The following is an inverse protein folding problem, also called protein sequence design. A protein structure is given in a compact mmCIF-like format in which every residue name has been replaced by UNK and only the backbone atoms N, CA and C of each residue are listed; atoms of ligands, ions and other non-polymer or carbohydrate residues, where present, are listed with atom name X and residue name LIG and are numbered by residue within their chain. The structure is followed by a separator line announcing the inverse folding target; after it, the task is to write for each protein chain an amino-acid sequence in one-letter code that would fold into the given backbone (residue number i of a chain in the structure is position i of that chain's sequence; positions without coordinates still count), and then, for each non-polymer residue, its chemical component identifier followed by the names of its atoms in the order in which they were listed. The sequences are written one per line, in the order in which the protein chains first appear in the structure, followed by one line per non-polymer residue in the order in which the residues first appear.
data_IF_860237567339
#
_entry.id   IF_860237567339
#
_cell.length_a   1.000
_cell.length_b   1.000
_cell.length_c   1.000
_cell.angle_alpha   90.00
_cell.angle_beta   90.00
_cell.angle_gamma   90.00
#
_symmetry.space_group_name_H-M   'P 1'
#
loop_
_entity.id
_entity.type
_entity.pdbx_description
1 polymer ?
#
# COMPACT_ATOMS: atom_id res chain seq x y z
N UNK A 1 -37.05 -9.66 16.32
CA UNK A 1 -35.83 -9.31 15.56
C UNK A 1 -35.00 -9.25 15.85
N UNK A 2 -33.97 -10.35 15.95
CA UNK A 2 -32.40 -9.81 16.30
C UNK A 2 -32.01 -9.20 15.17
N UNK A 3 -31.49 -7.56 14.97
CA UNK A 3 -30.68 -7.26 13.67
C UNK A 3 -29.23 -7.74 13.94
N UNK A 4 -29.02 -8.54 12.76
CA UNK A 4 -27.25 -9.02 12.20
C UNK A 4 -27.17 -7.92 12.20
N UNK A 5 -25.70 -7.69 12.90
CA UNK A 5 -24.83 -6.62 12.54
C UNK A 5 -24.36 -6.69 11.22
N UNK A 6 -24.07 -5.40 10.36
CA UNK A 6 -23.95 -5.26 9.29
C UNK A 6 -22.18 -5.92 9.40
N UNK A 7 -21.47 -6.89 8.79
CA UNK A 7 -20.45 -6.48 8.90
C UNK A 7 -20.03 -5.93 8.02
N UNK A 8 -19.08 -5.46 8.04
CA UNK A 8 -17.99 -4.90 7.12
C UNK A 8 -17.73 -5.60 6.25
N UNK A 9 -17.75 -5.78 5.07
CA UNK A 9 -17.08 -6.42 4.03
C UNK A 9 -15.35 -5.65 3.01
N UNK A 10 -14.63 -6.07 3.31
CA UNK A 10 -13.47 -5.58 3.29
C UNK A 10 -12.77 -6.80 1.92
N UNK A 11 -12.39 -5.96 0.67
CA UNK A 11 -12.36 -6.40 -0.61
C UNK A 11 -11.07 -6.15 -0.79
N UNK A 12 -10.01 -7.07 -0.97
CA UNK A 12 -8.65 -7.01 -1.65
C UNK A 12 -9.11 -7.75 -2.76
N UNK A 13 -8.41 -6.22 -4.16
CA UNK A 13 -8.60 -6.43 -5.48
C UNK A 13 -7.19 -6.33 -6.36
N UNK A 14 -6.83 -7.16 -6.83
CA UNK A 14 -6.00 -7.14 -8.18
C UNK A 14 -6.28 -7.16 -9.22
N UNK A 15 -5.60 -6.78 -10.58
CA UNK A 15 -6.52 -7.33 -11.86
C UNK A 15 -4.78 -7.65 -12.77
N UNK A 16 -5.05 -8.80 -13.26
CA UNK A 16 -4.28 -8.93 -14.10
C UNK A 16 -4.96 -9.78 -15.56
N UNK A 17 -4.69 -8.63 -17.18
CA UNK A 17 -5.13 -8.69 -18.04
C UNK A 17 -6.41 -8.54 -17.78
N UNK A 18 -7.54 -9.46 -18.56
CA UNK A 18 -8.80 -9.98 -18.28
C UNK A 18 -9.22 -10.27 -17.14
N UNK A 19 -8.86 -10.89 -15.76
CA UNK A 19 -9.22 -11.42 -14.98
C UNK A 19 -9.12 -10.55 -13.38
N UNK A 20 -10.51 -10.44 -13.11
CA UNK A 20 -10.31 -9.48 -11.46
C UNK A 20 -10.02 -10.55 -10.70
N UNK A 21 -8.96 -10.44 -9.78
CA UNK A 21 -9.07 -11.50 -8.51
C UNK A 21 -9.48 -10.42 -7.46
N UNK A 22 -10.67 -11.31 -6.75
CA UNK A 22 -10.80 -10.67 -5.37
C UNK A 22 -11.08 -11.43 -3.58
N UNK A 23 -10.32 -11.18 -2.90
CA UNK A 23 -10.03 -11.66 -1.56
C UNK A 23 -10.88 -10.79 -1.05
N UNK A 24 -11.93 -11.55 0.44
CA UNK A 24 -12.30 -11.24 1.13
C UNK A 24 -12.18 -11.42 2.21
N UNK A 25 -12.72 -10.52 3.60
CA UNK A 25 -12.42 -10.84 5.13
C UNK A 25 -13.06 -11.94 5.64
N UNK A 26 -13.80 -12.81 4.61
CA UNK A 26 -14.34 -13.70 5.30
C UNK A 26 -13.90 -15.41 4.48
N UNK A 27 -13.08 -15.15 3.99
CA UNK A 27 -12.03 -16.23 3.48
C UNK A 27 -12.09 -16.44 2.32
N UNK A 28 -13.02 -16.04 1.80
CA UNK A 28 -13.00 -16.10 -0.05
C UNK A 28 -12.65 -15.58 -0.74
N UNK A 29 -11.41 -16.25 -1.71
CA UNK A 29 -11.09 -15.68 -3.00
C UNK A 29 -11.68 -16.08 -4.72
N UNK A 30 -11.68 -15.54 -5.22
CA UNK A 30 -12.35 -15.33 -6.52
C UNK A 30 -11.46 -14.77 -7.85
N UNK A 31 -12.25 -15.35 -8.80
CA UNK A 31 -11.30 -15.05 -9.96
C UNK A 31 -12.43 -14.46 -10.85
N UNK A 32 -12.60 -13.42 -11.52
CA UNK A 32 -13.95 -13.21 -12.01
C UNK A 32 -13.15 -12.41 -13.62
N UNK A 33 -13.79 -13.26 -15.25
CA UNK A 33 -13.27 -12.95 -16.07
C UNK A 33 -14.36 -11.48 -16.37
N UNK A 34 -13.33 -10.62 -16.63
CA UNK A 34 -13.73 -9.19 -17.05
C UNK A 34 -14.84 -9.31 -18.94
N UNK A 35 -14.10 -10.18 -19.51
CA UNK A 35 -14.75 -9.90 -20.80
C UNK A 35 -15.88 -10.43 -20.80
N UNK A 36 -16.22 -11.81 -20.39
CA UNK A 36 -17.85 -12.62 -20.26
C UNK A 36 -18.32 -11.98 -19.56
N UNK A 37 -17.71 -11.20 -18.06
CA UNK A 37 -19.02 -10.74 -17.01
C UNK A 37 -19.03 -12.28 -16.10
N UNK A 38 -18.58 -13.17 -16.15
CA UNK A 38 -18.17 -14.52 -15.34
C UNK A 38 -17.55 -14.95 -14.28
N UNK A 39 -18.18 -15.55 -13.41
CA UNK A 39 -17.48 -16.10 -12.08
C UNK A 39 -16.53 -17.27 -13.17
N UNK A 40 -14.93 -17.51 -12.70
CA UNK A 40 -13.64 -18.54 -13.55
C UNK A 40 -14.04 -19.28 -11.99
N UNK A 41 -13.93 -19.30 -10.78
CA UNK A 41 -13.78 -19.51 -9.88
C UNK A 41 -13.85 -19.32 -8.51
N UNK A 42 -14.35 -19.87 -7.61
CA UNK A 42 -14.63 -19.36 -6.51
C UNK A 42 -13.90 -20.03 -5.34
N UNK A 43 -13.22 -19.81 -4.18
CA UNK A 43 -12.59 -20.96 -3.28
C UNK A 43 -12.91 -19.97 -1.67
N UNK A 44 -13.08 -21.29 -0.81
CA UNK A 44 -13.06 -20.94 0.55
C UNK A 44 -11.57 -21.52 1.47
N UNK A 45 -11.24 -20.64 1.81
CA UNK A 45 -10.11 -21.03 2.49
C UNK A 45 -10.13 -21.27 4.29
N UNK A 46 -11.42 -20.60 4.33
CA UNK A 46 -11.97 -20.56 6.06
C UNK A 46 -11.38 -19.70 6.84
N UNK A 47 -10.95 -18.90 6.50
CA UNK A 47 -9.79 -18.07 7.51
C UNK A 47 -9.99 -16.47 7.47
N UNK A 48 -10.47 -15.60 7.19
CA UNK A 48 -10.10 -13.90 7.11
C UNK A 48 -8.94 -13.48 6.11
N UNK A 49 -8.84 -12.83 5.11
CA UNK A 49 -7.79 -12.73 4.42
C UNK A 49 -7.65 -11.15 4.67
N UNK A 50 -6.37 -10.53 5.12
CA UNK A 50 -5.68 -9.20 5.38
C UNK A 50 -4.82 -8.72 4.95
N UNK A 51 -4.86 -8.73 3.39
CA UNK A 51 -3.68 -8.49 3.10
C UNK A 51 -3.58 -7.94 1.51
N UNK A 52 -3.29 -7.01 0.98
CA UNK A 52 -3.32 -6.33 -0.55
C UNK A 52 -2.55 -8.25 -1.44
N UNK A 53 -3.23 -8.04 -2.82
CA UNK A 53 -3.01 -9.25 -2.86
C UNK A 53 -2.03 -8.94 -4.19
N UNK A 54 -0.96 -9.81 -4.08
CA UNK A 54 0.06 -10.10 -5.45
C UNK A 54 0.08 -10.79 -6.82
N UNK A 55 0.36 -10.29 -8.34
CA UNK A 55 0.69 -11.56 -8.96
C UNK A 55 1.97 -11.74 -9.46
N UNK A 56 2.12 -13.14 -9.36
CA UNK A 56 3.34 -13.10 -10.40
C UNK A 56 3.16 -14.44 -10.88
N UNK A 57 3.84 -14.64 -12.18
CA UNK A 57 4.25 -16.38 -12.90
C UNK A 57 2.77 -17.25 -12.49
N UNK A 58 1.77 -16.96 -12.66
CA UNK A 58 0.12 -17.39 -12.81
C UNK A 58 -0.14 -17.85 -11.28
N UNK A 59 0.69 -17.20 -10.03
CA UNK A 59 0.49 -17.36 -8.78
C UNK A 59 -0.41 -16.18 -8.04
N UNK A 60 -1.05 -16.03 -7.09
CA UNK A 60 -1.52 -14.91 -6.47
C UNK A 60 -1.30 -14.83 -4.93
N UNK A 61 -0.65 -14.01 -4.41
CA UNK A 61 -0.23 -14.20 -2.72
C UNK A 61 -0.88 -13.37 -2.13
N UNK A 62 -1.63 -13.62 -1.12
CA UNK A 62 -1.85 -13.28 -0.01
C UNK A 62 -1.86 -14.05 1.13
N UNK A 63 -2.06 -13.14 2.36
CA UNK A 63 -2.18 -13.21 3.74
C UNK A 63 -3.07 -13.53 4.45
N UNK A 64 -3.89 -14.19 5.51
CA UNK A 64 -4.77 -14.23 6.37
C UNK A 64 -4.66 -13.80 7.30
N UNK A 65 -5.08 -13.52 8.85
CA UNK A 65 -5.28 -12.86 9.48
C UNK A 65 -3.98 -13.62 10.76
N UNK A 66 -3.99 -14.61 10.56
CA UNK A 66 -3.02 -15.89 11.66
C UNK A 66 -1.66 -15.38 10.81
N UNK A 67 -1.46 -14.66 9.44
CA UNK A 67 0.03 -14.21 9.19
C UNK A 67 0.66 -15.57 8.60
N UNK A 68 -0.46 -16.30 7.69
CA UNK A 68 -0.01 -17.13 7.00
C UNK A 68 -0.30 -16.84 5.52
N UNK A 69 0.88 -17.02 4.81
CA UNK A 69 1.02 -16.63 3.79
C UNK A 69 0.08 -17.71 2.66
N UNK A 70 -0.31 -17.32 1.75
CA UNK A 70 -0.52 -18.81 1.00
C UNK A 70 -0.02 -18.00 -0.78
N UNK A 71 0.55 -18.94 -1.80
CA UNK A 71 0.53 -18.59 -3.24
C UNK A 71 -0.53 -19.85 -3.70
N UNK A 72 -1.46 -19.16 -4.62
CA UNK A 72 -2.50 -19.91 -5.29
C UNK A 72 -2.40 -19.70 -6.68
N UNK A 73 -2.50 -21.03 -7.33
CA UNK A 73 -2.64 -20.66 -9.04
C UNK A 73 -4.06 -19.83 -9.30
N UNK A 74 -3.82 -19.01 -10.25
CA UNK A 74 -4.66 -17.71 -10.92
C UNK A 74 -5.51 -18.69 -11.54
N UNK A 75 -5.53 -19.81 -11.89
CA UNK A 75 -6.19 -20.23 -12.84
C UNK A 75 -7.23 -21.08 -12.61
N UNK A 76 -6.95 -22.04 -11.62
CA UNK A 76 -8.20 -22.92 -10.77
C UNK A 76 -7.92 -22.26 -9.65
N UNK A 77 -7.41 -21.53 -8.61
CA UNK A 77 -7.66 -21.36 -7.25
C UNK A 77 -7.36 -22.55 -6.31
N UNK A 78 -6.31 -23.28 -6.92
CA UNK A 78 -6.40 -24.47 -5.90
C UNK A 78 -4.33 -23.90 -5.34
N UNK A 79 -4.33 -23.96 -4.16
CA UNK A 79 -3.40 -23.86 -3.29
C UNK A 79 -2.25 -24.64 -3.66
N UNK A 80 -0.82 -23.86 -4.09
CA UNK A 80 0.10 -23.96 -4.51
C UNK A 80 1.15 -24.56 -3.66
N UNK A 81 0.87 -23.51 -2.29
CA UNK A 81 1.95 -23.44 -1.20
C UNK A 81 1.42 -22.76 -0.09
N UNK A 82 1.66 -22.68 1.23
CA UNK A 82 1.41 -21.83 2.19
C UNK A 82 2.57 -21.65 3.25
N UNK A 83 2.50 -20.88 3.50
CA UNK A 83 3.78 -20.10 4.49
C UNK A 83 3.27 -19.71 6.25
N UNK A 84 3.33 -20.26 6.95
CA UNK A 84 2.96 -19.70 8.29
C UNK A 84 4.33 -18.83 8.95
N UNK A 85 4.12 -17.67 9.31
CA UNK A 85 5.00 -16.69 10.14
C UNK A 85 4.53 -16.60 11.60
N UNK A 86 5.29 -15.89 12.49
CA UNK A 86 4.72 -15.45 13.60
C UNK A 86 3.51 -15.26 13.80
N UNK A 87 2.27 -16.12 14.97
CA UNK A 87 1.18 -15.85 15.07
C UNK A 87 1.05 -14.58 16.05
N UNK A 88 0.44 -13.65 16.35
CA UNK A 88 -0.12 -12.61 16.92
C UNK A 88 -1.12 -13.43 17.45
N UNK A 89 -1.31 -13.16 19.07
CA UNK A 89 -2.57 -13.19 19.80
C UNK A 89 -3.54 -12.62 19.44
N UNK A 90 -3.40 -10.84 18.94
CA UNK A 90 -4.50 -10.34 18.55
C UNK A 90 -4.58 -10.29 17.08
N UNK A 91 -5.57 -10.58 16.96
CA UNK A 91 -6.41 -10.74 15.36
C UNK A 91 -6.78 -9.03 15.17
N UNK A 92 -6.35 -8.47 14.06
CA UNK A 92 -6.81 -7.18 14.11
C UNK A 92 -7.34 -6.79 12.31
N UNK A 93 -7.85 -5.41 12.42
CA UNK A 93 -7.87 -5.01 11.27
C UNK A 93 -7.12 -4.82 10.46
N UNK A 94 -5.92 -4.62 10.93
CA UNK A 94 -4.74 -3.99 9.73
C UNK A 94 -3.95 -4.97 9.01
N UNK A 95 -3.52 -4.33 8.26
CA UNK A 95 -3.46 -5.28 6.50
C UNK A 95 -2.05 -5.91 6.70
N UNK A 96 -1.56 -6.71 6.88
CA UNK A 96 -0.25 -7.47 6.21
C UNK A 96 -0.23 -6.58 5.07
N UNK A 97 1.43 -6.89 4.71
CA UNK A 97 1.56 -5.64 3.36
C UNK A 97 2.94 -6.67 2.94
N UNK A 98 2.39 -6.87 1.49
CA UNK A 98 3.31 -7.15 0.62
C UNK A 98 3.96 -6.55 -0.71
N UNK A 99 5.29 -6.67 -0.70
CA UNK A 99 5.89 -6.51 -2.26
C UNK A 99 6.68 -7.84 -3.02
N UNK A 100 7.05 -7.26 -4.17
CA UNK A 100 7.16 -8.40 -4.84
C UNK A 100 8.64 -7.40 -5.91
N UNK A 101 9.60 -8.28 -6.03
CA UNK A 101 10.39 -8.60 -6.89
C UNK A 101 10.43 -9.20 -7.90
N UNK A 102 9.79 -8.70 -9.47
CA UNK A 102 9.85 -9.86 -10.53
C UNK A 102 11.10 -10.16 -11.25
N UNK A 103 11.62 -9.49 -11.00
CA UNK A 103 13.11 -9.85 -11.17
C UNK A 103 13.75 -10.48 -10.86
N UNK A 104 14.07 -10.73 -9.35
CA UNK A 104 15.02 -11.44 -8.66
C UNK A 104 13.66 -12.76 -7.56
N UNK A 105 12.50 -12.70 -8.42
CA UNK A 105 11.95 -13.69 -7.89
C UNK A 105 11.34 -13.62 -6.28
N UNK A 106 11.53 -12.47 -5.66
CA UNK A 106 11.10 -12.33 -4.66
C UNK A 106 9.95 -11.47 -4.09
N UNK A 107 9.59 -12.03 -3.12
CA UNK A 107 8.55 -11.60 -2.15
C UNK A 107 8.55 -11.27 -1.10
N UNK A 108 8.14 -9.76 -0.35
CA UNK A 108 8.20 -9.53 0.58
C UNK A 108 7.28 -9.57 1.46
N UNK A 109 7.41 -9.88 2.67
CA UNK A 109 5.82 -9.96 3.42
C UNK A 109 6.38 -9.69 4.69
N UNK A 110 5.39 -8.34 5.18
CA UNK A 110 5.70 -7.64 6.42
C UNK A 110 4.57 -7.78 7.42
N UNK A 111 4.77 -8.64 8.27
CA UNK A 111 3.52 -9.52 9.04
C UNK A 111 2.95 -8.50 10.28
N UNK A 112 1.84 -8.92 10.72
CA UNK A 112 1.39 -7.85 11.94
C UNK A 112 1.94 -8.23 13.24
N UNK A 113 3.39 -9.24 13.36
CA UNK A 113 3.98 -9.15 14.22
C UNK A 113 5.25 -7.97 14.17
N UNK A 114 5.69 -7.54 13.09
CA UNK A 114 6.52 -6.58 12.68
C UNK A 114 7.78 -7.15 12.30
N UNK A 115 7.20 -8.81 11.62
CA UNK A 115 8.70 -9.48 11.06
C UNK A 115 8.59 -9.13 9.23
N UNK A 116 9.71 -8.91 8.90
CA UNK A 116 9.81 -8.66 7.26
C UNK A 116 10.57 -10.07 6.82
N UNK A 117 9.82 -10.83 5.95
CA UNK A 117 10.57 -11.85 5.31
C UNK A 117 10.65 -11.37 3.92
N UNK A 118 11.91 -12.41 3.30
CA UNK A 118 12.35 -12.04 2.26
C UNK A 118 12.83 -13.70 1.62
N UNK A 119 11.50 -13.77 0.66
CA UNK A 119 11.08 -15.21 0.13
C UNK A 119 11.45 -15.08 -1.40
N UNK A 120 12.38 -16.20 -1.94
CA UNK A 120 11.91 -16.72 -3.11
C UNK A 120 11.19 -17.67 -3.10
N UNK A 121 10.09 -17.08 -3.98
CA UNK A 121 8.61 -17.48 -4.12
C UNK A 121 8.40 -18.90 -5.45
N UNK A 122 9.55 -19.09 -6.29
CA UNK A 122 9.60 -20.20 -6.88
C UNK A 122 10.22 -21.04 -6.16
N UNK A 123 11.15 -21.37 -5.48
CA UNK A 123 12.29 -22.30 -4.22
C UNK A 123 11.29 -22.48 -3.07
N UNK A 124 10.89 -21.49 -2.50
CA UNK A 124 10.12 -21.13 -1.69
C UNK A 124 11.21 -21.43 -0.13
N UNK A 125 11.89 -20.81 -0.34
CA UNK A 125 13.19 -20.86 0.66
C UNK A 125 13.11 -19.13 0.93
N UNK A 126 13.34 -19.12 2.23
CA UNK A 126 13.81 -17.75 3.23
C UNK A 126 14.78 -17.22 2.75
N UNK A 127 15.20 -15.64 2.41
CA UNK A 127 16.38 -15.73 2.09
C UNK A 127 17.02 -15.03 3.43
N UNK A 128 16.14 -13.72 3.71
CA UNK A 128 16.66 -13.70 5.49
C UNK A 128 15.43 -12.86 5.77
N UNK A 129 15.19 -12.92 6.83
CA UNK A 129 14.31 -12.02 8.17
C UNK A 129 14.80 -11.13 8.73
N UNK A 130 14.05 -9.95 8.96
CA UNK A 130 13.94 -8.86 9.97
C UNK A 130 13.16 -8.16 10.98
N UNK A 131 13.43 -8.66 11.96
CA UNK A 131 12.59 -8.13 13.36
C UNK A 131 12.28 -6.38 13.58
N UNK A 132 11.61 -6.02 13.57
CA UNK A 132 11.22 -4.82 13.68
C UNK A 132 10.72 -4.47 15.00
N UNK A 133 10.18 -5.23 15.94
CA UNK A 133 9.95 -5.17 17.53
C UNK A 133 11.29 -5.32 17.99
N UNK A 134 11.38 -4.00 18.80
CA UNK A 134 12.33 -4.07 20.00
C UNK A 134 12.05 -5.00 20.83
N UNK A 135 12.97 -5.71 21.42
CA UNK A 135 13.06 -6.56 22.60
C UNK A 135 12.88 -5.65 23.61
N UNK A 136 12.32 -4.81 23.80
CA UNK A 136 12.35 -3.76 25.31
C UNK A 136 10.71 -3.68 24.94
N UNK A 137 10.85 -4.95 26.23
CA UNK A 137 9.43 -4.41 27.54
C UNK A 137 7.97 -4.44 27.34
N UNK A 138 7.84 -3.90 25.56
CA UNK A 138 6.35 -3.93 25.21
C UNK A 138 6.04 -5.09 24.87
N UNK A 139 4.80 -5.68 25.83
CA UNK A 139 3.76 -6.80 25.42
C UNK A 139 3.95 -7.18 23.84
N UNK A 140 3.50 -8.54 23.77
CA UNK A 140 3.18 -9.38 22.44
C UNK A 140 2.02 -9.29 21.95
N UNK A 141 1.36 -7.93 22.89
CA UNK A 141 -0.29 -7.39 22.81
C UNK A 141 0.10 -6.37 21.72
N UNK A 142 0.90 -6.20 21.13
CA UNK A 142 1.36 -4.52 20.34
C UNK A 142 0.89 -5.15 19.07
N UNK A 143 0.42 -4.57 17.77
CA UNK A 143 0.34 -4.83 16.55
C UNK A 143 1.65 -4.15 15.86
N UNK A 144 2.39 -4.40 15.04
CA UNK A 144 2.94 -3.59 14.32
C UNK A 144 2.39 -2.56 12.90
N UNK A 145 2.81 -1.34 13.36
CA UNK A 145 1.92 -0.45 12.29
C UNK A 145 2.73 -0.03 11.53
N UNK A 146 2.33 -0.11 10.25
CA UNK A 146 3.44 0.06 8.82
C UNK A 146 2.26 1.04 7.69
N UNK A 147 2.73 1.84 6.81
CA UNK A 147 1.88 2.24 5.58
C UNK A 147 2.31 1.03 4.88
N UNK A 148 2.08 0.69 3.60
CA UNK A 148 1.89 -0.36 2.26
C UNK A 148 4.09 -0.12 2.33
N UNK A 149 4.23 -1.04 2.45
CA UNK A 149 6.03 -1.66 1.90
C UNK A 149 5.90 -0.96 0.55
N UNK A 150 7.09 -0.81 0.20
CA UNK A 150 7.79 0.00 -1.19
C UNK A 150 8.81 -0.59 -1.62
N UNK A 151 8.83 -1.02 -3.02
CA UNK A 151 10.10 -1.65 -3.42
C UNK A 151 10.31 -0.80 -5.32
N UNK A 152 11.67 -0.47 -5.13
CA UNK A 152 12.22 -0.19 -6.68
C UNK A 152 13.82 -0.62 -6.81
N UNK A 153 13.99 -1.33 -7.93
CA UNK A 153 15.12 -1.51 -7.87
C UNK A 153 15.56 -2.67 -6.57
N UNK A 154 16.92 -2.31 -5.93
CA UNK A 154 17.43 -2.92 -4.77
C UNK A 154 17.00 -2.23 -3.38
N UNK A 155 16.37 -1.17 -3.67
CA UNK A 155 15.87 -0.65 -2.51
C UNK A 155 14.15 -0.92 -1.79
N UNK A 156 14.05 -1.75 -0.63
CA UNK A 156 13.04 -1.80 0.16
C UNK A 156 12.78 -0.29 1.25
N UNK A 157 11.29 0.00 1.10
CA UNK A 157 11.27 1.42 2.22
C UNK A 157 9.84 0.49 2.80
N UNK A 158 9.92 0.48 4.31
CA UNK A 158 9.36 0.64 5.65
C UNK A 158 9.15 1.64 5.79
N UNK A 159 7.90 1.47 6.54
CA UNK A 159 7.71 2.81 7.59
C UNK A 159 7.40 1.95 8.89
N UNK A 160 7.25 2.85 10.27
CA UNK A 160 7.00 2.56 11.30
C UNK A 160 6.47 3.38 12.19
N UNK A 161 6.12 3.72 13.19
CA UNK A 161 5.30 4.62 14.06
C UNK A 161 6.42 5.98 14.34
N UNK A 162 7.72 5.64 14.07
CA UNK A 162 8.42 6.59 14.77
C UNK A 162 9.88 7.39 13.26
N UNK A 163 9.69 5.79 12.25
CA UNK A 163 10.99 5.91 11.26
C UNK A 163 10.49 5.87 9.48
N UNK A 164 10.79 6.32 8.77
CA UNK A 164 11.23 5.66 7.29
C UNK A 164 12.54 5.17 6.99
N UNK A 165 12.32 3.69 6.87
CA UNK A 165 13.73 3.18 7.08
C UNK A 165 13.62 2.78 5.68
N UNK A 166 14.66 2.32 4.90
CA UNK A 166 15.41 1.64 3.83
C UNK A 166 16.30 0.42 3.84
N UNK A 167 16.09 -0.46 3.17
CA UNK A 167 16.62 -1.95 2.86
C UNK A 167 17.31 -2.19 1.67
N UNK A 168 18.00 -2.94 1.53
CA UNK A 168 18.79 -3.67 0.09
C UNK A 168 17.39 -4.98 0.63
N UNK A 169 17.34 -4.76 -1.03
CA UNK A 169 16.23 -6.05 -1.34
C UNK A 169 17.39 -7.48 -1.10
N UNK A 170 18.59 -7.46 -1.50
CA UNK A 170 18.89 -8.76 -1.58
C UNK A 170 19.83 -9.19 -0.41
N UNK A 171 20.42 -8.55 0.76
CA UNK A 171 21.25 -8.31 2.09
C UNK A 171 20.24 -8.22 2.92
N UNK A 172 18.99 -7.77 3.12
CA UNK A 172 18.76 -7.17 4.16
C UNK A 172 19.09 -6.35 5.02
N UNK A 173 20.10 -5.74 4.53
CA UNK A 173 21.05 -5.23 5.54
C UNK A 173 20.41 -3.04 5.38
N UNK A 174 20.05 -2.79 6.31
CA UNK A 174 19.44 -1.20 6.38
C UNK A 174 20.75 -0.49 5.34
N UNK A 175 20.34 0.85 4.49
CA UNK A 175 21.04 1.30 3.79
C UNK A 175 20.87 3.31 4.88
N UNK A 176 19.82 3.31 5.53
CA UNK A 176 19.22 4.24 6.22
C UNK A 176 17.93 4.23 7.14
N UNK A 177 18.13 5.45 8.08
CA UNK A 177 17.16 5.52 8.89
C UNK A 177 16.45 7.10 8.92
N UNK A 178 15.64 7.28 8.15
CA UNK A 178 14.96 8.66 8.69
C UNK A 178 13.86 8.77 9.35
N UNK A 179 14.26 9.49 10.71
CA UNK A 179 12.75 9.52 11.97
C UNK A 179 12.33 10.75 11.83
N UNK A 180 11.29 10.19 11.54
CA UNK A 180 10.04 10.79 11.29
C UNK A 180 8.57 9.69 10.54
N UNK A 181 7.46 10.41 10.74
CA UNK A 181 6.28 8.84 10.84
C UNK A 181 6.06 9.32 9.14
N UNK A 182 5.71 8.59 8.42
CA UNK A 182 4.94 8.22 6.92
C UNK A 182 3.22 8.49 7.42
N UNK A 183 2.48 9.65 6.96
CA UNK A 183 0.98 9.27 7.28
C UNK A 183 0.57 8.57 6.15
N UNK A 184 1.30 8.27 5.18
CA UNK A 184 0.87 7.52 3.68
C UNK A 184 2.05 6.98 2.96
N UNK A 185 1.59 5.88 2.14
CA UNK A 185 2.50 5.16 1.81
C UNK A 185 3.15 6.06 1.00
N UNK A 186 4.89 5.77 0.76
CA UNK A 186 5.81 6.43 0.17
C UNK A 186 5.88 6.09 -1.15
N UNK A 187 6.13 6.96 -2.29
CA UNK A 187 6.76 6.53 -3.16
C UNK A 187 8.15 7.03 -3.77
N UNK A 188 7.87 5.67 -3.80
CA UNK A 188 9.77 5.76 -4.58
C UNK A 188 10.40 5.43 -5.74
N UNK A 189 11.32 6.41 -6.70
CA UNK A 189 11.69 6.70 -7.69
C UNK A 189 12.99 5.68 -8.12
N UNK A 190 13.53 6.21 -9.32
CA UNK A 190 15.10 5.72 -8.97
C UNK A 190 15.78 6.33 -8.16
N UNK A 191 15.64 7.71 -7.81
CA UNK A 191 16.71 8.63 -7.43
C UNK A 191 16.38 8.79 -5.78
N UNK A 192 14.52 9.06 -5.72
CA UNK A 192 14.60 9.91 -4.74
C UNK A 192 13.17 8.61 -3.56
N UNK A 193 13.28 9.28 -2.59
CA UNK A 193 11.96 8.57 -2.12
C UNK A 193 10.96 9.77 -1.42
N UNK A 194 9.42 10.31 -1.73
CA UNK A 194 8.67 10.98 -1.17
C UNK A 194 7.73 10.92 -0.03
N UNK A 195 7.83 11.49 0.54
CA UNK A 195 6.75 10.83 2.05
C UNK A 195 5.57 12.22 2.10
N UNK A 196 4.66 11.76 2.55
CA UNK A 196 3.64 13.09 3.40
C UNK A 196 3.88 12.54 4.91
N UNK A 197 4.99 13.37 5.77
CA UNK A 197 4.77 12.92 7.38
C UNK A 197 3.12 13.67 7.59
N UNK A 198 3.18 12.56 8.86
CA UNK A 198 2.16 13.53 9.83
C UNK A 198 1.99 14.38 10.64
N UNK A 199 2.87 14.96 10.25
CA UNK A 199 3.19 16.74 10.50
C UNK A 199 2.62 17.39 8.90
N UNK A 200 2.17 16.67 8.16
CA UNK A 200 1.84 17.48 6.84
C UNK A 200 2.98 17.96 5.94
N UNK A 201 4.42 17.54 6.45
CA UNK A 201 5.48 18.13 5.29
C UNK A 201 5.33 17.04 4.33
N UNK A 202 5.76 17.47 3.37
CA UNK A 202 6.10 16.73 2.21
C UNK A 202 7.72 16.60 1.93
N UNK A 203 8.25 15.22 1.90
CA UNK A 203 10.08 15.34 2.54
C UNK A 203 10.10 14.62 0.74
N UNK A 204 11.50 14.88 0.14
CA UNK A 204 12.36 14.33 -0.60
C UNK A 204 13.33 14.16 -0.14
N UNK A 205 13.88 12.92 -0.30
CA UNK A 205 14.98 12.07 0.51
C UNK A 205 15.58 11.57 -0.42
N UNK A 206 17.03 11.45 -0.58
CA UNK A 206 18.00 11.11 -1.56
C UNK A 206 17.63 9.36 -0.72
N UNK A 207 17.95 8.48 -2.38
CA UNK A 207 17.51 6.92 -1.80
C UNK A 207 18.53 6.14 -1.12
N UNK A 208 20.06 6.81 -1.61
CA UNK A 208 21.13 6.22 -1.13
C UNK A 208 21.76 7.09 0.36
N UNK A 209 21.24 7.90 0.72
CA UNK A 209 21.59 8.36 2.22
C UNK A 209 20.92 8.62 2.68
N UNK A 210 19.59 8.32 2.27
CA UNK A 210 18.14 8.99 3.00
C UNK A 210 18.41 10.77 3.86
N UNK A 211 19.18 11.32 3.02
CA UNK A 211 19.27 12.82 3.69
C UNK A 211 18.01 13.62 2.71
N UNK A 212 17.46 14.60 3.57
CA UNK A 212 16.28 15.64 2.62
C UNK A 212 16.89 16.33 2.18
N UNK A 213 16.83 16.17 0.81
CA UNK A 213 16.72 17.04 -0.24
C UNK A 213 16.03 18.39 -0.23
N UNK A 214 14.57 18.04 0.17
CA UNK A 214 14.10 19.61 0.21
C UNK A 214 12.95 18.38 1.41
N UNK A 215 12.27 19.58 1.96
CA UNK A 215 10.68 20.08 2.55
C UNK A 215 10.03 20.56 2.49
N UNK A 216 8.30 20.31 2.23
CA UNK A 216 7.86 21.48 2.40
C UNK A 216 6.31 21.04 3.14
N UNK A 217 6.21 22.77 3.92
CA UNK A 217 4.47 22.00 4.25
C UNK A 217 3.69 22.59 3.21
N UNK A 218 2.80 21.50 2.92
CA UNK A 218 1.86 21.29 1.78
C UNK A 218 0.49 22.24 2.11
N UNK A 219 0.56 22.66 3.37
CA UNK A 219 -0.94 23.74 3.39
C UNK A 219 -0.55 25.05 3.57
N UNK A 220 0.75 25.11 3.89
CA UNK A 220 1.31 26.69 4.12
C UNK A 220 1.91 27.58 2.12
N UNK A 221 1.77 26.73 1.57
CA UNK A 221 2.38 27.10 0.48
C UNK A 221 1.33 26.90 -0.73
N UNK A 222 0.37 27.39 -0.16
CA UNK A 222 -1.06 26.98 -1.27
C UNK A 222 -1.39 28.89 -1.93
N UNK A 223 -1.23 29.42 -2.78
CA UNK A 223 -1.21 30.95 -2.62
C UNK A 223 -2.95 31.11 -2.95
N UNK A 224 -3.74 29.99 -2.79
CA UNK A 224 -5.09 30.48 -3.75
C UNK A 224 -6.14 30.02 -2.55
N UNK A 225 -5.93 31.24 -1.83
CA UNK A 225 -7.02 31.28 -0.27
C UNK A 225 -8.07 30.59 0.18
N UNK A 226 -8.78 30.87 -0.97
CA UNK A 226 -9.90 29.83 -0.81
C UNK A 226 -9.48 28.25 -0.96
N UNK A 227 -8.40 27.93 -1.72
CA UNK A 227 -8.64 26.04 -1.57
C UNK A 227 -7.70 26.07 -0.62
N UNK A 228 -6.60 26.94 0.04
CA UNK A 228 -5.72 26.18 1.44
C UNK A 228 -6.93 26.46 2.65
N UNK A 229 -8.06 27.57 2.60
CA UNK A 229 -9.17 27.20 3.82
C UNK A 229 -9.57 25.98 3.59
N UNK A 230 -9.84 25.48 2.67
CA UNK A 230 -10.69 24.55 2.21
C UNK A 230 -10.08 23.09 2.12
N UNK A 231 -8.51 22.87 1.81
CA UNK A 231 -7.32 21.89 1.96
C UNK A 231 -7.84 21.26 2.84
N UNK A 232 -8.39 20.70 3.11
CA UNK A 232 -8.49 19.68 4.76
C UNK A 232 -7.45 18.57 4.73
N UNK A 233 -8.25 16.99 5.38
CA UNK A 233 -7.13 16.05 5.08
C UNK A 233 -6.77 15.59 3.33
N UNK A 234 -5.84 15.48 3.72
CA UNK A 234 -5.19 14.54 2.85
C UNK A 234 -5.56 12.86 2.49
N UNK A 235 -5.94 12.58 1.79
CA UNK A 235 -6.42 11.12 1.10
C UNK A 235 -5.45 10.53 0.37
N UNK A 236 -4.69 10.57 -0.54
CA UNK A 236 -3.92 10.05 -1.48
C UNK A 236 -2.59 11.14 -2.27
N UNK A 237 -1.84 10.39 -2.06
CA UNK A 237 -0.61 10.97 -3.45
C UNK A 237 -0.25 10.50 -4.42
N UNK A 238 0.20 10.73 -5.33
CA UNK A 238 0.43 9.87 -6.03
C UNK A 238 1.82 10.64 -7.59
N UNK A 239 2.67 10.26 -8.56
CA UNK A 239 3.71 10.62 -9.27
C UNK A 239 2.80 10.72 -10.24
N UNK A 240 2.39 11.36 -11.23
CA UNK A 240 1.79 11.18 -12.70
C UNK A 240 2.05 12.35 -13.46
N UNK A 241 2.92 11.60 -14.62
CA UNK A 241 3.70 12.81 -15.62
C UNK A 241 5.04 13.66 -14.95
N UNK A 242 5.88 13.11 -14.23
CA UNK A 242 6.43 13.89 -13.31
C UNK A 242 6.36 14.77 -12.80
N UNK A 243 5.28 14.70 -12.41
CA UNK A 243 4.12 15.53 -11.28
C UNK A 243 3.89 14.78 -9.71
N UNK A 244 4.05 15.64 -8.80
CA UNK A 244 3.25 14.67 -7.44
C UNK A 244 1.95 15.65 -7.81
N UNK A 245 1.00 14.45 -7.48
CA UNK A 245 -0.24 14.99 -7.02
C UNK A 245 -1.14 14.45 -5.90
N UNK A 246 -1.25 15.88 -4.73
CA UNK A 246 -1.80 15.49 -3.44
C UNK A 246 -3.45 15.63 -3.66
N UNK A 247 -4.22 14.62 -3.27
CA UNK A 247 -5.62 15.04 -3.15
C UNK A 247 -6.23 14.98 -2.26
N UNK A 248 -7.14 15.87 -1.48
CA UNK A 248 -7.60 15.91 0.01
C UNK A 248 -9.04 15.58 -0.35
N UNK A 249 -9.34 15.14 0.76
CA UNK A 249 -11.18 14.21 0.74
C UNK A 249 -12.20 15.38 0.23
N UNK A 250 -12.18 16.79 0.65
CA UNK A 250 -13.03 17.52 -0.10
C UNK A 250 -13.09 17.74 -1.52
N UNK A 251 -12.11 17.10 -2.49
CA UNK A 251 -11.78 17.62 -3.95
C UNK A 251 -11.55 18.46 -4.11
N UNK A 252 -9.94 18.94 -3.45
CA UNK A 252 -8.98 19.45 -4.14
C UNK A 252 -7.78 18.55 -4.52
N UNK A 253 -6.93 19.03 -5.26
CA UNK A 253 -5.84 18.61 -5.70
C UNK A 253 -4.57 19.59 -5.96
N UNK A 254 -3.76 19.35 -5.52
CA UNK A 254 -2.38 19.92 -5.38
C UNK A 254 -1.35 19.65 -6.34
N UNK A 255 -0.83 20.25 -7.02
CA UNK A 255 0.27 19.52 -8.13
C UNK A 255 1.42 20.11 -7.63
N UNK A 256 2.82 19.80 -7.31
CA UNK A 256 4.25 19.98 -6.92
C UNK A 256 5.14 19.15 -7.57
N UNK A 257 6.19 20.17 -7.95
CA UNK A 257 7.20 19.95 -8.67
C UNK A 257 7.89 18.89 -7.46
N UNK A 258 8.63 18.10 -8.22
CA UNK A 258 9.10 16.81 -7.31
C UNK A 258 10.79 17.07 -7.56
N UNK A 259 11.18 18.11 -7.99
CA UNK A 259 12.48 18.30 -7.90
C UNK A 259 12.83 19.47 -6.69
N UNK A 260 11.95 20.49 -6.40
CA UNK A 260 11.73 21.71 -5.68
C UNK A 260 11.08 21.57 -4.60
N UNK A 261 9.60 20.93 -4.69
CA UNK A 261 8.72 20.76 -3.97
C UNK A 261 7.87 22.11 -4.01
N UNK A 262 8.30 23.04 -5.26
CA UNK A 262 6.70 24.00 -5.09
C UNK A 262 6.14 23.72 -5.59
N UNK A 263 5.03 24.24 -5.13
CA UNK A 263 3.51 24.08 -5.69
C UNK A 263 3.38 24.96 -7.48
N UNK A 264 2.78 23.71 -8.28
CA UNK A 264 2.95 24.03 -9.65
C UNK A 264 1.15 25.25 -9.82
N UNK A 265 0.68 24.19 -9.53
CA UNK A 265 -0.87 24.52 -9.52
C UNK A 265 -2.06 23.88 -8.17
N UNK A 266 -3.41 24.44 -7.98
CA UNK A 266 -4.15 24.19 -7.45
C UNK A 266 -5.39 24.21 -7.74
N UNK A 267 -6.17 23.22 -7.49
CA UNK A 267 -7.27 23.19 -8.58
C UNK A 267 -8.89 21.93 -7.35
N UNK A 268 -9.89 22.29 -7.91
CA UNK A 268 -10.51 21.71 -7.38
C UNK A 268 -11.62 20.93 -8.55
N UNK A 269 -11.19 19.45 -8.22
CA UNK A 269 -12.03 18.42 -9.01
C UNK A 269 -12.88 17.64 -8.98
N UNK A 270 -13.66 17.75 -7.62
CA UNK A 270 -14.92 17.48 -7.20
C UNK A 270 -15.65 18.40 -6.33
N UNK A 271 -16.70 18.65 -6.54
CA UNK A 271 -17.55 19.91 -5.87
C UNK A 271 -18.14 18.65 -4.74
N UNK A 272 -18.38 17.45 -4.57
CA UNK A 272 -18.71 16.49 -3.87
C UNK A 272 -17.53 15.48 -2.68
N UNK A 273 -16.15 15.89 -3.44
CA UNK A 273 -15.33 15.48 -2.09
C UNK A 273 -14.77 14.23 -3.28
N UNK A 274 -13.92 13.65 -2.57
CA UNK A 274 -13.09 12.14 -2.99
C UNK A 274 -13.25 10.77 -1.72
N UNK A 275 -13.43 10.11 -1.62
CA UNK A 275 -14.04 9.15 -0.95
C UNK A 275 -13.08 7.79 -0.92
N UNK A 276 -12.56 7.78 -2.18
CA UNK A 276 -11.26 6.47 -2.60
C UNK A 276 -9.65 7.13 -2.76
N UNK A 277 -9.10 6.20 -2.84
CA UNK A 277 -7.99 6.34 -3.46
C UNK A 277 -8.15 6.63 -5.09
N UNK A 278 -6.97 7.41 -5.62
CA UNK A 278 -7.03 7.92 -6.91
C UNK A 278 -6.43 6.43 -7.86
N UNK A 279 -7.12 6.12 -8.98
CA UNK A 279 -6.49 5.42 -9.70
C UNK A 279 -6.05 5.63 -11.71
N UNK A 280 -5.48 5.59 -12.16
CA UNK A 280 -5.64 6.28 -13.40
C UNK A 280 -5.51 4.91 -14.17
N UNK A 281 -5.87 4.79 -15.11
CA UNK A 281 -6.45 4.01 -15.98
C UNK A 281 -6.40 4.89 -17.81
N UNK A 282 -5.86 4.42 -19.12
CA UNK A 282 -5.98 4.79 -19.99
C UNK A 282 -5.76 6.30 -20.13
N UNK A 283 -4.95 7.19 -19.49
CA UNK A 283 -4.42 8.58 -19.27
C UNK A 283 -6.08 8.83 -18.52
N UNK A 284 -6.56 8.38 -18.01
CA UNK A 284 -7.80 9.02 -17.29
C UNK A 284 -8.08 9.01 -16.00
N UNK A 285 -8.24 9.42 -14.98
CA UNK A 285 -8.43 9.65 -13.43
C UNK A 285 -9.62 9.36 -13.03
N UNK A 286 -9.61 8.37 -12.43
CA UNK A 286 -10.74 7.34 -11.73
C UNK A 286 -10.76 7.90 -10.52
N UNK A 287 -11.60 7.94 -9.87
CA UNK A 287 -11.94 7.76 -8.41
C UNK A 287 -13.32 8.18 -7.71
N UNK A 288 -14.13 7.81 -6.98
CA UNK A 288 -15.66 7.66 -5.99
C UNK A 288 -15.40 8.68 -5.16
N UNK A 289 -16.65 9.29 -5.07
CA UNK A 289 -16.93 10.78 -4.73
C UNK A 289 -17.57 10.57 -3.22
N UNK A 290 -18.08 11.11 -2.20
CA UNK A 290 -18.67 11.23 -1.21
C UNK A 290 -20.00 10.43 -1.61
N UNK A 291 -20.62 10.13 -2.69
CA UNK A 291 -22.34 9.67 -2.63
C UNK A 291 -21.75 8.91 -3.22
N UNK A 292 -20.60 8.09 -3.32
CA UNK A 292 -20.31 6.72 -3.79
C UNK A 292 -20.63 6.53 -5.38
N UNK A 293 -20.59 7.60 -5.88
CA UNK A 293 -19.81 7.92 -7.66
C UNK A 293 -18.71 7.78 -8.44
N UNK A 294 -18.51 6.44 -9.49
CA UNK A 294 -17.02 6.58 -9.96
C UNK A 294 -16.93 7.65 -11.00
N UNK A 295 -16.34 8.81 -11.15
CA UNK A 295 -15.89 9.67 -11.46
C UNK A 295 -14.53 9.15 -12.37
N UNK A 296 -14.87 9.63 -13.46
CA UNK A 296 -14.12 9.94 -14.36
C UNK A 296 -13.49 11.30 -15.28
N UNK A 297 -12.02 11.67 -15.16
CA UNK A 297 -11.60 12.59 -15.82
C UNK A 297 -10.42 12.39 -17.05
N UNK A 298 -10.28 13.31 -18.06
CA UNK A 298 -9.73 13.17 -18.50
C UNK A 298 -8.49 14.22 -18.46
#
# INVERSE_FOLDING_TARGET
KKSFKKFNKEIYLIINKNVLYAADNLGYLYAFNLDNNSIMWAKNYGIPFRSNLKFANNQIFLANQDNVIYSVNSNTGEKNWEFATSLTFLKSDFENNFALDLVNNVLFFLNTSGELYSIDYITQKIKWVLNFKNASLNSDTQLFLSQPIVINNNILIITTEKAILSYDTFSGLRNWIFSAESAFKPIITSEHTYSILKNNLLVCLDNLSGSIIWSKNIFNNIDNKKIKKNFKSIIDFKIVNNIINIYSNNGHLVSVDPNRGSIISSDRISRRGISSEIFFLDNKMLFVDNNNRLLKFN
#
